data_IF_185653841812
#
_entry.id   IF_185653841812
#
_cell.length_a   1.000
_cell.length_b   1.000
_cell.length_c   1.000
_cell.angle_alpha   90.00
_cell.angle_beta   90.00
_cell.angle_gamma   90.00
#
_symmetry.space_group_name_H-M   'P 1'
#
loop_
_entity.id
_entity.type
_entity.pdbx_description
1 polymer ?
#
# COMPACT_ATOMS: atom_id res chain seq x y z
N UNK A 1 17.59 52.34 -0.01
CA UNK A 1 16.55 51.92 0.64
C UNK A 1 16.71 50.38 0.98
N UNK A 2 17.06 49.91 2.08
CA UNK A 2 16.92 48.64 1.79
C UNK A 2 15.93 47.89 2.03
N UNK A 3 15.54 46.77 1.12
CA UNK A 3 14.74 45.52 0.89
C UNK A 3 14.71 44.96 2.04
N UNK A 4 13.78 45.20 2.84
CA UNK A 4 13.60 43.84 3.88
C UNK A 4 13.16 42.81 3.26
N UNK A 5 13.98 41.33 3.80
CA UNK A 5 14.04 40.59 3.79
C UNK A 5 12.30 40.23 4.30
N UNK A 6 11.42 39.95 3.60
CA UNK A 6 10.31 39.41 4.50
C UNK A 6 10.18 37.94 5.16
N UNK A 7 9.93 38.01 6.35
CA UNK A 7 10.51 36.63 6.59
C UNK A 7 9.40 35.66 5.51
N UNK A 8 10.40 34.43 5.03
CA UNK A 8 10.30 32.73 4.57
C UNK A 8 9.16 32.68 6.08
N UNK A 9 8.08 32.00 5.86
CA UNK A 9 7.33 31.30 7.12
C UNK A 9 8.05 31.42 8.04
N UNK A 10 8.07 31.61 9.19
CA UNK A 10 8.55 31.61 10.69
C UNK A 10 8.40 30.29 10.68
N UNK A 11 9.13 29.30 10.87
CA UNK A 11 9.68 28.28 11.21
C UNK A 11 9.47 27.79 12.75
N UNK A 12 8.48 28.58 13.19
CA UNK A 12 8.26 28.25 14.58
C UNK A 12 6.63 28.14 15.08
N UNK A 13 6.08 27.09 14.38
CA UNK A 13 5.46 26.12 15.46
C UNK A 13 5.59 24.56 15.05
N UNK A 14 6.80 24.45 14.35
CA UNK A 14 6.70 22.54 14.30
C UNK A 14 6.76 22.37 15.57
N UNK A 15 5.40 21.99 15.81
CA UNK A 15 4.63 20.70 16.46
C UNK A 15 5.60 19.55 15.87
N UNK A 16 6.70 18.63 15.96
CA UNK A 16 7.09 18.08 15.63
C UNK A 16 6.56 16.59 14.71
N UNK A 17 6.13 17.41 13.58
CA UNK A 17 5.11 16.06 12.71
C UNK A 17 5.21 14.32 12.90
N UNK A 18 4.83 13.72 13.84
CA UNK A 18 5.04 12.39 13.74
C UNK A 18 4.82 11.77 12.94
N UNK A 19 5.92 10.87 12.10
CA UNK A 19 6.03 10.29 10.70
C UNK A 19 4.70 9.53 10.56
N UNK A 20 3.58 9.14 11.35
CA UNK A 20 2.70 8.70 11.47
C UNK A 20 1.20 9.78 10.94
N UNK A 21 1.41 10.97 11.36
CA UNK A 21 0.68 11.68 10.82
C UNK A 21 1.24 12.64 9.12
N UNK A 22 2.31 12.44 8.92
CA UNK A 22 2.99 12.53 7.27
C UNK A 22 3.53 11.55 6.84
N UNK A 23 2.80 10.52 6.73
CA UNK A 23 3.48 9.47 6.15
C UNK A 23 4.64 9.17 5.31
N UNK A 24 3.63 9.70 3.90
CA UNK A 24 4.55 10.11 2.70
C UNK A 24 5.17 11.48 2.90
N UNK A 25 5.19 12.12 3.38
CA UNK A 25 6.58 13.14 3.56
C UNK A 25 5.44 14.60 2.65
N UNK A 26 4.61 14.22 2.37
CA UNK A 26 3.71 15.61 1.80
C UNK A 26 4.11 16.87 1.87
N UNK A 27 4.36 17.40 3.21
CA UNK A 27 4.80 18.59 3.86
C UNK A 27 6.95 19.10 3.69
N UNK A 28 7.13 17.57 3.31
CA UNK A 28 8.68 17.84 3.77
C UNK A 28 8.76 18.06 1.62
N UNK A 29 7.68 17.20 0.95
CA UNK A 29 8.04 17.61 -0.80
C UNK A 29 7.61 18.80 -0.89
N UNK A 30 6.76 19.13 -0.21
CA UNK A 30 6.09 20.51 -0.49
C UNK A 30 7.47 21.74 -0.16
N UNK A 31 7.88 21.79 1.41
CA UNK A 31 8.88 22.48 1.26
C UNK A 31 10.51 22.36 0.28
N UNK A 32 10.34 21.20 0.39
CA UNK A 32 11.30 20.81 -1.01
C UNK A 32 10.68 21.67 -2.31
N UNK A 33 9.88 21.27 -2.92
CA UNK A 33 9.49 22.03 -4.01
C UNK A 33 9.53 23.82 -3.95
N UNK A 34 9.16 24.17 -2.74
CA UNK A 34 9.05 25.89 -2.52
C UNK A 34 10.58 26.08 -2.74
N UNK A 35 11.62 25.59 -2.27
CA UNK A 35 13.02 25.19 -1.79
C UNK A 35 13.62 25.80 -3.22
N UNK A 36 13.24 24.54 -4.34
CA UNK A 36 13.28 24.57 -5.69
C UNK A 36 12.93 25.35 -6.44
N UNK A 37 11.96 26.22 -6.27
CA UNK A 37 11.19 27.03 -6.94
C UNK A 37 12.02 28.42 -6.71
N UNK A 38 12.40 28.76 -5.18
CA UNK A 38 13.29 30.05 -4.75
C UNK A 38 14.54 29.85 -5.39
N UNK A 39 15.28 28.13 -5.45
CA UNK A 39 16.44 28.13 -6.40
C UNK A 39 17.08 28.34 -7.47
N UNK A 40 15.69 28.54 -8.28
CA UNK A 40 15.84 28.29 -9.77
C UNK A 40 16.16 29.36 -10.64
N UNK A 41 17.09 29.59 -11.18
CA UNK A 41 18.10 30.44 -11.96
C UNK A 41 17.52 30.72 -13.22
N UNK A 42 16.71 29.83 -13.51
CA UNK A 42 16.41 29.56 -15.06
C UNK A 42 14.71 30.13 -15.24
N UNK A 43 14.15 30.68 -13.92
CA UNK A 43 12.79 30.86 -13.85
C UNK A 43 12.91 32.59 -13.76
N UNK A 44 12.02 32.92 -15.07
CA UNK A 44 12.06 34.31 -14.30
C UNK A 44 11.25 34.89 -13.46
N UNK A 45 11.70 36.27 -12.44
CA UNK A 45 11.32 36.55 -11.21
C UNK A 45 10.06 36.79 -10.97
N UNK A 46 9.35 37.33 -11.92
CA UNK A 46 7.60 37.61 -11.88
C UNK A 46 7.21 36.39 -12.06
N UNK A 47 7.27 34.80 -12.33
CA UNK A 47 6.73 33.97 -12.36
C UNK A 47 6.96 33.13 -10.88
N UNK A 48 7.89 33.67 -10.72
CA UNK A 48 8.51 32.82 -9.41
C UNK A 48 7.71 33.63 -7.93
N UNK A 49 7.48 35.50 -8.08
CA UNK A 49 6.56 36.08 -6.94
C UNK A 49 5.47 35.92 -7.14
N UNK A 50 4.40 35.75 -8.64
CA UNK A 50 3.45 34.97 -8.64
C UNK A 50 2.84 33.79 -8.48
N UNK A 51 3.91 32.65 -8.22
CA UNK A 51 3.69 31.28 -8.02
C UNK A 51 3.42 31.16 -6.89
N UNK A 52 4.48 31.86 -5.62
CA UNK A 52 4.67 32.03 -4.58
C UNK A 52 3.67 32.87 -4.04
N UNK A 53 2.73 33.78 -4.60
CA UNK A 53 1.72 34.31 -4.22
C UNK A 53 0.47 33.69 -4.48
N UNK A 54 0.35 32.78 -5.35
CA UNK A 54 -0.85 31.87 -5.22
C UNK A 54 -0.65 30.66 -4.66
N UNK A 55 0.03 29.99 -4.22
CA UNK A 55 0.56 29.01 -3.35
C UNK A 55 0.67 29.38 -2.39
N UNK A 56 0.46 30.61 -1.80
CA UNK A 56 0.05 30.99 -0.28
C UNK A 56 -1.62 31.32 0.08
N UNK A 57 -2.39 31.89 -1.68
CA UNK A 57 -3.44 32.00 -1.47
C UNK A 57 -4.33 30.76 -1.43
N UNK A 58 -3.37 29.74 -2.20
CA UNK A 58 -4.25 27.94 -1.75
C UNK A 58 -4.14 27.67 -0.65
N UNK A 59 -3.24 27.77 -0.01
CA UNK A 59 -2.85 27.37 1.65
C UNK A 59 -4.35 27.01 2.47
N UNK A 60 -4.40 25.88 2.94
CA UNK A 60 -5.90 25.86 3.55
C UNK A 60 -6.96 25.04 2.73
N UNK A 61 -6.75 25.54 1.32
CA UNK A 61 -7.86 25.47 0.38
C UNK A 61 -7.70 23.98 -0.10
N UNK A 62 -6.07 24.18 -0.42
CA UNK A 62 -5.63 22.56 -1.27
C UNK A 62 -5.02 21.75 -0.17
N UNK A 63 -5.00 20.32 -0.66
CA UNK A 63 -4.26 19.59 -0.31
C UNK A 63 -2.51 19.85 -0.70
N UNK A 64 -1.41 19.67 0.78
CA UNK A 64 0.01 19.78 0.84
C UNK A 64 0.40 19.11 -0.75
N UNK A 65 -0.17 18.08 -0.69
CA UNK A 65 0.46 17.24 -1.89
C UNK A 65 0.05 17.92 -3.20
N UNK A 66 -0.99 19.03 -3.54
CA UNK A 66 -1.52 19.81 -4.88
C UNK A 66 -0.43 21.01 -4.62
N UNK A 67 -0.31 21.43 -3.85
CA UNK A 67 0.43 22.35 -3.49
C UNK A 67 2.16 22.28 -4.26
N UNK A 68 2.48 21.39 -3.47
CA UNK A 68 3.84 20.96 -4.00
C UNK A 68 3.98 20.31 -4.90
N UNK A 69 2.83 19.43 -5.93
CA UNK A 69 2.64 19.18 -7.49
C UNK A 69 2.31 20.63 -8.37
N UNK A 70 1.97 22.23 -7.79
CA UNK A 70 1.54 23.14 -8.58
C UNK A 70 2.86 23.56 -8.34
N UNK A 71 3.39 24.04 -7.26
CA UNK A 71 4.57 24.67 -7.20
C UNK A 71 6.23 23.72 -7.73
N UNK A 72 6.04 22.62 -8.42
CA UNK A 72 7.13 21.74 -8.82
C UNK A 72 6.52 21.77 -10.45
N UNK A 73 5.52 21.96 -10.91
CA UNK A 73 5.15 21.83 -12.55
C UNK A 73 4.96 23.23 -13.14
N UNK A 74 4.54 24.05 -12.60
CA UNK A 74 4.88 25.64 -12.75
C UNK A 74 6.10 25.94 -12.76
N UNK A 75 6.90 26.02 -11.72
CA UNK A 75 8.89 26.21 -12.30
C UNK A 75 8.86 25.85 -13.47
N UNK A 76 8.73 24.28 -13.60
CA UNK A 76 9.47 23.27 -14.85
C UNK A 76 8.80 23.84 -16.09
N UNK A 77 7.47 24.76 -16.18
CA UNK A 77 7.17 25.32 -17.08
C UNK A 77 7.23 26.47 -17.26
N UNK A 78 7.98 27.42 -16.31
CA UNK A 78 8.69 28.33 -16.33
C UNK A 78 9.80 28.64 -16.82
N UNK A 79 10.39 27.59 -15.85
CA UNK A 79 11.83 27.60 -16.40
C UNK A 79 12.31 26.39 -18.33
N UNK A 80 11.08 26.66 -18.86
CA UNK A 80 11.08 26.18 -20.32
C UNK A 80 10.84 26.97 -20.82
N UNK A 81 10.07 28.09 -20.75
CA UNK A 81 9.21 29.29 -21.38
C UNK A 81 10.50 30.36 -21.39
N UNK A 82 10.65 30.75 -22.73
CA UNK A 82 11.02 31.82 -23.02
C UNK A 82 10.27 33.34 -22.30
N UNK A 83 9.26 33.28 -22.14
CA UNK A 83 8.06 34.17 -22.21
C UNK A 83 7.91 34.01 -20.62
N UNK A 84 7.77 35.08 -19.55
CA UNK A 84 7.24 34.87 -18.19
C UNK A 84 5.58 34.03 -18.41
N UNK A 85 5.22 32.98 -17.62
CA UNK A 85 3.93 32.50 -17.56
C UNK A 85 3.26 33.22 -17.47
N UNK A 86 3.20 34.33 -16.25
CA UNK A 86 2.46 35.43 -16.15
C UNK A 86 1.88 36.41 -17.57
N UNK A 87 2.70 36.62 -18.02
CA UNK A 87 2.34 37.14 -19.63
C UNK A 87 1.98 36.63 -20.89
N UNK A 88 1.96 34.98 -20.74
CA UNK A 88 2.02 34.30 -21.97
C UNK A 88 0.34 34.38 -22.41
N UNK A 89 0.22 34.54 -24.09
CA UNK A 89 -0.85 34.58 -24.85
C UNK A 89 -1.21 33.05 -24.83
N UNK A 90 -2.56 32.44 -25.40
CA UNK A 90 -2.96 31.55 -26.10
C UNK A 90 -1.99 30.89 -26.97
N UNK A 91 -1.18 31.40 -27.93
CA UNK A 91 -0.67 30.73 -28.89
C UNK A 91 1.08 30.16 -28.29
N UNK A 92 1.45 31.49 -27.14
CA UNK A 92 2.21 30.98 -26.40
C UNK A 92 2.60 30.02 -25.78
N UNK A 93 1.02 29.28 -24.86
CA UNK A 93 0.37 28.33 -23.92
C UNK A 93 0.39 26.93 -25.09
N UNK A 94 -0.22 27.30 -26.61
CA UNK A 94 0.02 25.97 -27.06
C UNK A 94 1.52 25.31 -27.75
N UNK A 95 2.12 26.98 -28.29
CA UNK A 95 3.63 26.30 -28.86
C UNK A 95 4.48 25.43 -27.11
N UNK A 96 4.59 26.52 -25.91
CA UNK A 96 4.94 25.30 -25.03
C UNK A 96 4.69 24.25 -24.76
N UNK A 97 3.64 24.16 -24.58
CA UNK A 97 2.69 22.60 -25.10
C UNK A 97 3.22 21.87 -26.56
N UNK A 98 3.11 22.27 -27.17
CA UNK A 98 3.40 21.63 -28.40
C UNK A 98 5.04 20.89 -28.27
N UNK A 99 5.83 22.17 -28.09
CA UNK A 99 7.59 21.35 -27.47
C UNK A 99 7.64 20.46 -25.87
N UNK A 100 7.34 20.98 -25.14
CA UNK A 100 6.96 20.00 -24.14
C UNK A 100 6.28 18.11 -24.63
N UNK A 101 5.51 18.44 -25.21
CA UNK A 101 5.31 17.02 -26.14
C UNK A 101 6.14 16.20 -26.88
N UNK A 102 7.11 16.79 -27.91
CA UNK A 102 8.24 16.97 -28.23
C UNK A 102 9.23 16.72 -27.81
N UNK A 103 9.41 17.29 -27.10
CA UNK A 103 11.22 17.12 -25.97
C UNK A 103 11.12 15.67 -25.54
N UNK A 104 12.46 15.21 -26.04
CA UNK A 104 12.68 13.85 -26.01
C UNK A 104 13.22 13.55 -24.27
N UNK A 105 13.93 14.59 -23.72
CA UNK A 105 14.14 14.59 -22.29
C UNK A 105 12.99 15.34 -21.45
N UNK A 106 11.70 15.24 -22.11
CA UNK A 106 11.07 15.77 -20.97
C UNK A 106 10.11 14.84 -20.40
N UNK A 107 10.42 13.42 -20.23
CA UNK A 107 9.92 12.10 -19.73
C UNK A 107 10.94 11.43 -18.95
N UNK A 108 10.82 10.64 -18.80
CA UNK A 108 11.49 8.55 -18.23
C UNK A 108 11.64 8.42 -19.52
N UNK A 109 13.03 8.97 -19.78
CA UNK A 109 13.44 7.91 -21.05
C UNK A 109 12.80 8.07 -22.33
N UNK A 110 12.37 9.58 -22.24
CA UNK A 110 11.97 9.60 -23.79
C UNK A 110 10.56 10.66 -23.52
N UNK A 111 9.62 11.03 -24.69
CA UNK A 111 8.59 12.13 -24.51
C UNK A 111 7.62 12.36 -23.16
N UNK A 112 7.01 13.32 -22.67
CA UNK A 112 6.34 13.32 -21.39
C UNK A 112 5.04 11.92 -21.64
N UNK A 113 4.61 11.52 -20.79
CA UNK A 113 2.70 11.00 -21.19
C UNK A 113 2.02 11.95 -21.49
N UNK A 114 0.51 11.39 -21.78
CA UNK A 114 -0.08 12.29 -22.37
C UNK A 114 -0.41 12.49 -20.91
N UNK A 115 -0.37 11.95 -20.09
CA UNK A 115 -1.31 12.32 -18.47
C UNK A 115 -0.07 12.98 -17.84
N UNK A 116 1.54 12.86 -18.60
CA UNK A 116 2.04 13.94 -17.29
C UNK A 116 1.48 15.61 -18.19
N UNK A 117 1.56 15.33 -19.50
CA UNK A 117 1.49 16.56 -20.24
C UNK A 117 0.09 17.29 -19.46
N UNK A 118 -1.23 16.49 -19.41
CA UNK A 118 -2.69 16.53 -19.12
C UNK A 118 -2.43 17.31 -17.50
N UNK A 119 -1.45 16.90 -16.80
CA UNK A 119 -1.23 17.23 -15.31
C UNK A 119 -0.15 18.89 -15.24
N UNK A 120 0.66 19.05 -16.69
CA UNK A 120 0.68 20.11 -16.85
C UNK A 120 0.30 21.29 -16.95
N UNK A 121 -0.42 20.80 -17.91
CA UNK A 121 -1.66 22.21 -18.29
C UNK A 121 -2.74 22.36 -17.43
N UNK A 122 -3.32 21.70 -16.44
CA UNK A 122 -3.88 21.79 -15.16
C UNK A 122 -3.69 22.39 -14.64
N UNK A 123 -2.50 22.07 -14.63
CA UNK A 123 -1.59 23.36 -13.67
C UNK A 123 -1.64 24.67 -13.81
N UNK A 124 -1.07 25.38 -14.96
CA UNK A 124 -1.34 26.08 -15.62
C UNK A 124 -2.70 26.65 -16.12
N UNK A 125 -3.30 26.31 -16.44
CA UNK A 125 -4.81 26.75 -16.85
C UNK A 125 -5.17 26.88 -14.63
N UNK A 126 -4.80 26.11 -14.19
CA UNK A 126 -5.48 26.44 -12.50
C UNK A 126 -4.68 28.07 -11.92
N UNK A 127 -3.32 28.03 -12.17
CA UNK A 127 -2.74 29.29 -12.03
C UNK A 127 -3.26 30.31 -12.99
N UNK A 128 -3.60 30.44 -14.44
CA UNK A 128 -3.85 31.34 -14.84
C UNK A 128 -5.57 31.75 -14.47
N UNK A 129 -5.97 30.95 -13.95
CA UNK A 129 -7.56 30.86 -13.80
C UNK A 129 -7.50 31.71 -12.16
N UNK A 130 -6.81 31.53 -11.80
CA UNK A 130 -6.91 32.18 -10.86
C UNK A 130 -6.48 33.97 -10.84
N UNK A 131 -5.83 34.23 -11.46
CA UNK A 131 -4.88 35.42 -12.11
C UNK A 131 -5.96 35.84 -13.06
N UNK A 132 -6.71 35.49 -13.37
CA UNK A 132 -8.19 35.71 -14.50
C UNK A 132 -7.77 36.08 -15.72
N UNK A 133 -6.46 35.58 -16.35
CA UNK A 133 -5.61 35.68 -17.55
C UNK A 133 -6.97 34.90 -18.32
N UNK A 134 -7.15 35.80 -20.00
CA UNK A 134 -8.11 35.84 -20.52
C UNK A 134 -7.75 34.77 -21.53
N UNK A 135 -6.81 34.59 -22.09
CA UNK A 135 -6.55 33.26 -22.62
C UNK A 135 -7.42 31.96 -22.36
N UNK A 136 -7.44 31.69 -20.30
CA UNK A 136 -7.67 30.64 -20.15
C UNK A 136 -8.97 30.16 -20.73
N UNK A 137 -9.95 31.02 -20.92
CA UNK A 137 -11.34 30.63 -21.16
C UNK A 137 -11.38 30.32 -22.35
N UNK A 138 -10.32 30.00 -23.43
CA UNK A 138 -10.06 29.31 -24.64
C UNK A 138 -9.14 28.48 -25.02
N UNK A 139 -8.80 27.82 -23.60
CA UNK A 139 -7.70 26.96 -23.34
C UNK A 139 -8.18 25.48 -22.76
N UNK A 140 -8.73 24.73 -23.06
CA UNK A 140 -9.04 23.31 -22.54
C UNK A 140 -8.28 22.47 -22.67
N UNK A 141 -7.52 21.60 -21.13
CA UNK A 141 -6.83 20.46 -21.42
C UNK A 141 -6.56 19.90 -21.66
N UNK A 142 -6.37 18.68 -22.84
CA UNK A 142 -6.16 17.62 -23.19
C UNK A 142 -6.49 16.73 -22.73
N UNK A 143 -7.85 16.40 -22.07
CA UNK A 143 -7.72 15.23 -21.02
C UNK A 143 -7.08 14.05 -22.03
N UNK A 144 -6.32 13.42 -21.52
CA UNK A 144 -5.86 11.86 -22.44
C UNK A 144 -7.27 11.02 -22.07
N UNK A 145 -7.69 10.84 -23.35
CA UNK A 145 -8.82 9.58 -23.80
C UNK A 145 -8.43 8.91 -22.75
N UNK A 146 -8.86 8.65 -21.33
CA UNK A 146 -9.35 7.84 -20.98
C UNK A 146 -9.07 5.74 -21.52
N UNK A 147 -7.77 5.01 -22.31
CA UNK A 147 -8.12 4.48 -22.01
C UNK A 147 -8.20 3.77 -20.80
N UNK A 148 -9.51 3.19 -20.43
CA UNK A 148 -9.90 2.01 -19.70
C UNK A 148 -8.66 1.53 -19.25
N UNK A 149 -7.59 1.33 -18.41
CA UNK A 149 -7.02 0.24 -17.91
C UNK A 149 -7.83 -0.48 -16.78
N UNK A 150 -8.70 -1.23 -17.59
CA UNK A 150 -8.95 -2.33 -16.64
C UNK A 150 -8.42 -2.97 -15.66
N UNK A 151 -8.69 -2.92 -14.70
CA UNK A 151 -7.78 -3.97 -14.22
C UNK A 151 -7.74 -5.23 -14.68
N UNK A 152 -6.64 -5.84 -15.18
CA UNK A 152 -6.30 -7.26 -16.03
C UNK A 152 -6.54 -7.98 -14.69
N UNK A 153 -7.45 -8.82 -14.53
CA UNK A 153 -7.61 -9.92 -13.40
C UNK A 153 -6.43 -11.15 -13.62
N UNK A 154 -5.88 -10.91 -14.32
CA UNK A 154 -4.39 -11.65 -14.21
C UNK A 154 -3.13 -11.04 -13.47
N UNK A 155 -3.53 -9.54 -13.30
CA UNK A 155 -2.30 -8.86 -12.24
C UNK A 155 -2.85 -8.97 -10.57
N UNK A 156 -4.05 -8.98 -10.65
CA UNK A 156 -4.90 -9.42 -9.14
C UNK A 156 -4.08 -10.55 -8.78
N UNK A 157 -3.95 -10.71 -7.61
CA UNK A 157 -3.49 -11.79 -6.60
C UNK A 157 -4.39 -13.13 -6.62
N UNK A 158 -4.49 -13.93 -6.94
CA UNK A 158 -5.37 -15.36 -6.04
C UNK A 158 -5.09 -15.60 -4.54
N UNK A 159 -6.00 -16.12 -3.99
CA UNK A 159 -6.35 -16.31 -2.44
C UNK A 159 -4.82 -17.75 -2.29
N UNK A 160 -4.32 -17.89 -2.85
CA UNK A 160 -3.32 -19.56 -3.39
C UNK A 160 -1.74 -18.19 -3.35
N UNK A 161 -1.78 -17.51 -4.26
CA UNK A 161 -0.79 -15.88 -4.21
C UNK A 161 -0.69 -15.62 -2.64
N UNK A 162 -1.81 -15.12 -2.19
CA UNK A 162 -1.22 -14.66 -1.09
C UNK A 162 -1.21 -15.06 0.11
N UNK A 163 -1.51 -16.74 0.33
CA UNK A 163 -1.22 -17.52 0.73
C UNK A 163 1.00 -17.60 0.83
N UNK A 164 1.19 -18.28 -0.20
CA UNK A 164 2.36 -18.04 -0.76
C UNK A 164 3.20 -16.56 -0.37
N UNK A 165 2.65 -15.51 -0.49
CA UNK A 165 3.11 -14.52 0.19
C UNK A 165 2.82 -14.40 1.61
N UNK A 166 2.29 -14.98 2.75
CA UNK A 166 2.11 -14.90 4.02
C UNK A 166 3.38 -16.04 4.21
N UNK A 167 3.37 -17.42 3.63
CA UNK A 167 4.59 -18.47 3.97
C UNK A 167 5.85 -17.94 3.43
N UNK A 168 6.44 -16.92 2.57
CA UNK A 168 7.31 -16.56 2.14
C UNK A 168 7.88 -15.04 3.39
N UNK A 169 6.84 -14.89 4.27
CA UNK A 169 7.18 -14.14 5.22
C UNK A 169 8.11 -14.42 6.04
N UNK A 170 9.56 -13.71 6.01
CA UNK A 170 10.55 -14.22 7.30
C UNK A 170 10.08 -13.45 8.37
N UNK A 171 9.34 -12.58 8.63
CA UNK A 171 9.19 -12.04 10.17
C UNK A 171 7.30 -11.91 10.29
N UNK A 172 6.65 -11.99 11.75
CA UNK A 172 5.74 -11.79 11.87
C UNK A 172 5.10 -10.19 11.07
N UNK A 173 5.81 -8.76 11.38
CA UNK A 173 5.39 -7.84 10.77
C UNK A 173 5.39 -8.04 9.37
N UNK A 174 5.84 -8.44 8.90
CA UNK A 174 5.90 -8.42 7.10
C UNK A 174 4.51 -9.10 6.79
N UNK A 175 4.15 -10.87 7.62
CA UNK A 175 3.08 -11.67 7.59
C UNK A 175 1.81 -10.36 7.64
N UNK A 176 2.25 -9.79 9.10
CA UNK A 176 0.93 -8.77 9.10
C UNK A 176 0.68 -7.75 8.37
N UNK A 177 1.84 -7.27 7.31
CA UNK A 177 1.13 -6.53 6.46
C UNK A 177 0.76 -6.74 5.41
N UNK A 178 1.16 -8.18 4.99
CA UNK A 178 0.16 -8.63 3.62
C UNK A 178 -0.97 -9.16 4.41
N UNK A 179 -1.24 -9.62 5.19
CA UNK A 179 -2.56 -9.74 5.84
C UNK A 179 -3.35 -8.54 6.09
N UNK A 180 -3.00 -8.07 6.44
CA UNK A 180 -4.07 -6.26 6.76
C UNK A 180 -3.60 -5.27 5.11
N UNK A 181 -3.40 -5.80 4.68
CA UNK A 181 -3.56 -4.80 3.22
C UNK A 181 -4.62 -5.94 2.72
N UNK A 182 -4.59 -7.44 2.47
CA UNK A 182 -5.24 -8.41 1.33
C UNK A 182 -6.65 -8.23 2.14
N UNK A 183 -6.67 -8.07 3.57
CA UNK A 183 -7.65 -8.29 4.10
C UNK A 183 -8.91 -6.70 4.15
N UNK A 184 -8.05 -5.51 4.09
CA UNK A 184 -8.81 -4.28 4.07
C UNK A 184 -8.59 -3.83 3.31
N UNK A 185 -7.96 -4.01 2.49
CA UNK A 185 -7.28 -3.37 0.91
C UNK A 185 -7.22 -1.62 0.71
N UNK A 186 -6.72 -1.25 2.01
CA UNK A 186 -6.36 0.44 2.39
C UNK A 186 -5.13 0.35 1.85
N UNK A 187 -5.20 1.93 1.44
CA UNK A 187 -3.88 2.22 0.55
C UNK A 187 -2.78 2.98 1.62
N UNK A 188 -1.60 2.37 0.44
CA UNK A 188 -0.35 2.86 2.09
C UNK A 188 -0.57 3.52 2.73
N UNK A 189 -0.87 5.03 2.77
CA UNK A 189 -0.33 6.49 3.26
C UNK A 189 -1.67 5.64 4.32
N UNK A 190 -2.76 5.27 4.45
CA UNK A 190 -3.30 4.99 6.00
C UNK A 190 -2.76 4.24 6.67
N UNK A 191 -2.19 2.40 5.63
CA UNK A 191 -1.93 1.82 6.48
C UNK A 191 -0.34 2.32 7.76
N UNK A 192 0.37 2.59 6.83
CA UNK A 192 1.25 3.48 7.59
C UNK A 192 0.87 5.08 8.33
N UNK A 193 0.24 5.28 8.19
CA UNK A 193 -0.14 5.99 9.48
C UNK A 193 -1.30 5.40 10.68
N UNK A 194 -0.80 4.52 10.60
CA UNK A 194 -1.94 3.74 12.39
C UNK A 194 -0.65 3.24 12.72
N UNK A 195 -1.49 3.96 14.53
CA UNK A 195 -0.71 3.57 15.76
C UNK A 195 -1.30 2.63 16.17
N UNK A 196 -0.30 1.96 17.34
CA UNK A 196 -0.92 0.81 17.92
C UNK A 196 -2.43 1.19 18.70
N UNK A 197 -2.62 2.54 19.27
CA UNK A 197 -3.78 2.63 19.83
C UNK A 197 -4.90 2.67 18.56
N UNK A 198 -4.79 3.12 17.43
CA UNK A 198 -5.82 2.84 16.56
C UNK A 198 -5.89 1.35 16.04
N UNK A 199 -5.66 0.49 16.71
CA UNK A 199 -6.23 -1.05 16.19
C UNK A 199 -6.66 -1.52 17.43
N UNK A 200 -8.08 -1.60 17.38
CA UNK A 200 -8.93 -3.21 18.97
C UNK A 200 -8.65 -4.35 18.14
N UNK A 201 -7.70 -5.43 18.63
CA UNK A 201 -7.96 -6.20 18.18
C UNK A 201 -9.05 -7.40 19.31
N UNK A 202 -9.81 -6.77 20.28
CA UNK A 202 -9.60 -7.54 21.52
C UNK A 202 -11.06 -7.92 21.12
N UNK A 203 -11.61 -9.12 21.53
CA UNK A 203 -12.75 -10.32 21.43
C UNK A 203 -13.36 -10.54 19.98
N UNK A 204 -14.45 -10.32 19.91
CA UNK A 204 -14.48 -11.24 18.14
C UNK A 204 -14.93 -10.41 16.99
N UNK A 205 -15.30 -8.62 17.27
CA UNK A 205 -14.96 -7.49 17.02
C UNK A 205 -13.85 -6.57 16.27
N UNK A 206 -12.86 -7.18 15.73
CA UNK A 206 -11.62 -6.53 15.90
C UNK A 206 -11.98 -5.49 14.86
N UNK A 207 -11.21 -4.07 15.29
CA UNK A 207 -11.35 -3.00 14.17
C UNK A 207 -10.60 -2.34 13.94
N UNK A 208 -9.77 -1.48 12.93
CA UNK A 208 -8.81 -0.30 13.24
C UNK A 208 -9.78 0.82 12.85
N UNK A 209 -9.26 1.86 13.22
CA UNK A 209 -9.78 3.47 12.92
C UNK A 209 -8.87 4.63 12.91
N UNK A 210 -8.83 5.43 11.35
CA UNK A 210 -7.85 6.23 11.02
C UNK A 210 -6.85 7.34 11.66
N UNK A 211 -6.09 7.31 11.84
CA UNK A 211 -5.53 8.33 12.12
C UNK A 211 -5.77 9.35 11.81
N UNK A 212 -6.42 10.44 13.17
CA UNK A 212 -7.44 11.56 12.94
C UNK A 212 -6.14 12.52 12.26
N UNK A 213 -4.98 12.31 12.95
CA UNK A 213 -3.83 13.85 12.10
C UNK A 213 -3.22 13.41 10.97
N UNK A 214 -3.53 12.05 10.40
CA UNK A 214 -2.97 11.89 9.09
C UNK A 214 -3.49 12.29 8.14
N UNK A 215 -2.20 13.14 7.22
CA UNK A 215 -2.94 13.85 5.80
C UNK A 215 -2.94 12.48 4.88
N UNK A 216 -3.20 13.29 3.85
CA UNK A 216 -3.33 12.26 2.45
C UNK A 216 -4.21 11.16 2.29
N UNK A 217 -5.27 11.06 3.58
CA UNK A 217 -5.97 10.06 4.01
C UNK A 217 -7.14 9.50 2.84
N UNK A 218 -7.24 10.49 1.80
CA UNK A 218 -7.69 10.77 0.45
C UNK A 218 -9.35 10.47 0.69
N UNK A 219 -9.85 11.28 1.62
CA UNK A 219 -11.38 10.66 1.87
C UNK A 219 -12.32 9.72 2.85
N UNK A 220 -11.30 8.83 3.42
CA UNK A 220 -11.15 7.84 4.37
C UNK A 220 -12.14 8.52 5.65
N UNK A 221 -13.12 8.54 6.46
CA UNK A 221 -13.76 9.10 6.92
C UNK A 221 -13.22 8.66 8.19
N UNK A 222 -12.85 9.31 9.77
CA UNK A 222 -12.23 8.51 10.69
C UNK A 222 -13.49 8.10 12.08
N UNK A 223 -13.51 6.74 11.33
CA UNK A 223 -14.48 5.89 12.33
C UNK A 223 -13.94 4.85 11.83
N UNK A 224 -13.77 3.51 12.89
CA UNK A 224 -13.93 1.99 12.70
C UNK A 224 -14.06 1.89 11.79
N UNK A 225 -13.50 0.55 11.00
CA UNK A 225 -13.39 -0.59 9.96
C UNK A 225 -13.18 -1.90 10.27
N UNK A 226 -13.51 -2.60 9.83
CA UNK A 226 -13.76 -3.87 10.79
C UNK A 226 -11.95 -4.39 10.65
N UNK A 227 -11.47 -5.34 10.89
CA UNK A 227 -10.92 -6.32 10.71
C UNK A 227 -10.73 -7.82 11.18
N UNK A 228 -11.09 -8.86 9.95
CA UNK A 228 -11.26 -10.02 9.64
C UNK A 228 -10.59 -11.20 9.51
N UNK A 229 -9.79 -11.49 8.80
CA UNK A 229 -8.68 -12.20 7.97
C UNK A 229 -7.51 -11.58 8.57
N UNK A 230 -6.72 -10.62 9.07
CA UNK A 230 -5.66 -10.12 9.33
C UNK A 230 -5.46 -10.31 10.76
N UNK A 231 -6.52 -10.61 11.36
CA UNK A 231 -6.82 -9.92 13.44
C UNK A 231 -5.72 -10.72 14.16
N UNK A 232 -5.49 -12.22 13.40
CA UNK A 232 -4.83 -12.91 13.88
C UNK A 232 -2.78 -13.17 13.93
N UNK A 233 -2.92 -12.74 12.38
CA UNK A 233 -1.13 -12.20 12.52
C UNK A 233 -1.03 -10.32 12.91
N UNK A 234 -1.71 -10.10 13.11
CA UNK A 234 -1.97 -8.61 13.54
C UNK A 234 -1.26 -8.74 15.40
N UNK A 235 -2.33 -9.64 16.16
CA UNK A 235 -1.82 -10.01 17.42
C UNK A 235 -0.55 -10.87 17.80
N UNK A 236 -0.27 -11.44 16.91
CA UNK A 236 1.36 -12.60 16.55
C UNK A 236 1.98 -11.37 16.78
N UNK A 237 1.90 -10.31 15.76
CA UNK A 237 2.95 -9.43 15.50
C UNK A 237 3.26 -8.32 17.06
N UNK A 238 2.09 -7.93 17.12
CA UNK A 238 1.86 -6.94 18.31
C UNK A 238 2.79 -7.62 19.85
N UNK A 239 2.29 -8.92 20.15
CA UNK A 239 2.65 -9.24 21.31
C UNK A 239 4.08 -9.80 21.37
N UNK A 240 4.75 -10.32 20.15
CA UNK A 240 5.89 -11.16 20.09
C UNK A 240 6.90 -10.47 19.25
N UNK A 241 6.47 -9.48 18.36
CA UNK A 241 7.77 -8.82 17.45
C UNK A 241 7.84 -7.32 17.43
N UNK A 242 6.71 -6.34 18.08
CA UNK A 242 6.65 -5.37 17.98
C UNK A 242 8.07 -4.73 19.00
N UNK A 243 8.35 -3.60 18.33
CA UNK A 243 9.50 -3.29 19.54
C UNK A 243 8.77 -2.48 20.69
N UNK A 244 7.83 -1.25 20.23
CA UNK A 244 7.30 -0.72 21.28
C UNK A 244 5.51 -0.72 21.19
N UNK A 245 4.71 -1.79 21.77
CA UNK A 245 3.70 -2.31 21.53
C UNK A 245 2.65 -1.84 22.68
N UNK A 246 3.22 -1.57 24.19
CA UNK A 246 2.66 -0.71 25.12
C UNK A 246 2.83 1.00 25.16
N UNK A 247 3.46 1.55 23.52
CA UNK A 247 2.92 2.50 23.68
C UNK A 247 2.28 2.93 22.84
N UNK A 248 1.11 3.73 22.92
CA UNK A 248 -0.13 4.16 22.02
C UNK A 248 -0.06 4.51 20.90
N UNK A 249 1.12 5.71 20.79
CA UNK A 249 1.69 6.45 19.92
C UNK A 249 2.61 5.93 18.98
N UNK A 250 3.06 5.09 19.31
CA UNK A 250 4.09 4.47 18.51
C UNK A 250 3.05 3.80 17.04
N UNK A 251 3.89 3.70 15.88
CA UNK A 251 3.62 3.29 14.51
C UNK A 251 3.00 1.47 14.67
N UNK A 252 2.06 1.48 14.53
CA UNK A 252 1.32 -0.17 14.19
C UNK A 252 2.76 -0.67 13.65
N UNK A 253 3.14 -0.26 12.07
CA UNK A 253 3.83 -1.33 11.45
C UNK A 253 5.26 -0.44 11.50
N UNK A 254 6.35 -1.16 12.69
CA UNK A 254 7.44 -0.18 13.20
C UNK A 254 8.74 -1.01 12.63
N UNK A 255 9.69 0.04 12.38
CA UNK A 255 10.81 -0.15 11.55
C UNK A 255 11.89 -1.00 12.84
N UNK A 256 12.69 -1.77 12.89
CA UNK A 256 13.60 -2.24 13.54
C UNK A 256 14.85 -1.69 13.76
N UNK A 257 15.23 -1.39 15.33
CA UNK A 257 16.36 -0.94 15.90
C UNK A 257 17.88 -1.21 14.41
N UNK A 258 18.14 0.08 14.26
CA UNK A 258 19.56 -0.13 13.15
C UNK A 258 19.09 0.52 11.84
N UNK A 259 17.88 1.09 11.05
CA UNK A 259 17.78 1.50 10.53
C UNK A 259 17.53 2.78 10.20
N UNK A 260 17.98 4.06 11.26
CA UNK A 260 17.73 5.28 11.43
C UNK A 260 17.12 5.54 12.39
N UNK A 261 17.90 7.36 12.75
CA UNK A 261 17.87 7.56 14.37
C UNK A 261 17.11 7.05 15.36
N UNK A 262 17.44 6.34 16.23
CA UNK A 262 16.53 5.51 16.92
C UNK A 262 15.72 6.46 18.46
N UNK A 263 16.30 7.74 18.05
CA UNK A 263 16.26 8.64 19.52
C UNK A 263 15.31 9.92 18.70
N UNK A 264 13.62 9.99 19.44
CA UNK A 264 12.88 10.56 19.20
C UNK A 264 11.62 10.38 18.02
N UNK A 265 11.75 9.26 17.40
CA UNK A 265 10.32 8.89 16.60
C UNK A 265 9.74 8.28 16.93
N UNK A 266 7.96 7.88 16.35
CA UNK A 266 7.48 7.23 16.43
C UNK A 266 7.62 5.83 16.02
N UNK A 267 8.67 5.64 15.30
CA UNK A 267 8.99 4.41 14.72
C UNK A 267 8.63 3.68 13.03
N UNK A 268 7.63 5.02 12.42
CA UNK A 268 6.97 4.28 11.34
C UNK A 268 8.13 3.87 10.54
N UNK A 269 7.80 2.70 9.40
CA UNK A 269 8.40 2.84 8.06
C UNK A 269 8.22 3.92 7.00
N UNK A 270 9.28 3.95 6.39
CA UNK A 270 9.41 5.14 5.69
C UNK A 270 8.04 4.48 4.44
N UNK A 271 7.78 5.38 3.62
CA UNK A 271 6.87 4.35 2.57
C UNK A 271 7.83 3.10 1.49
N UNK A 272 9.03 4.02 1.41
CA UNK A 272 9.63 3.08 0.36
C UNK A 272 9.78 2.01 1.17
N UNK A 273 10.61 2.04 2.62
CA UNK A 273 10.76 0.59 3.00
C UNK A 273 9.60 -0.35 2.97
N UNK A 274 8.34 0.58 3.20
CA UNK A 274 7.25 -0.65 3.78
C UNK A 274 7.16 -1.13 1.96
N UNK A 275 6.97 -0.24 0.79
CA UNK A 275 7.30 -1.01 -1.01
C UNK A 275 8.30 -1.90 -0.74
N UNK A 276 9.54 -1.59 -0.45
CA UNK A 276 10.41 -2.93 -0.54
C UNK A 276 10.28 -4.16 0.37
N UNK A 277 9.31 -4.09 2.06
CA UNK A 277 9.18 -5.23 2.84
C UNK A 277 8.18 -6.16 1.50
N UNK A 278 7.00 -5.39 0.45
CA UNK A 278 6.30 -6.08 -0.40
C UNK A 278 7.02 -6.45 -1.74
N UNK A 279 7.73 -6.01 -2.24
CA UNK A 279 8.79 -6.74 -3.19
C UNK A 279 9.35 -7.88 -2.69
N UNK A 280 10.57 -7.69 -1.81
CA UNK A 280 11.17 -8.63 -1.01
C UNK A 280 10.65 -10.12 -0.87
N UNK A 281 8.86 -9.83 -0.58
CA UNK A 281 8.30 -10.97 0.15
C UNK A 281 7.73 -11.32 -1.21
N UNK A 282 7.63 -10.42 -2.13
CA UNK A 282 7.18 -11.53 -3.97
C UNK A 282 8.10 -11.91 -4.15
N UNK A 283 9.77 -11.30 -4.13
CA UNK A 283 10.43 -12.02 -4.98
C UNK A 283 10.97 -13.68 -4.05
N UNK A 284 10.62 -13.71 -2.69
CA UNK A 284 11.61 -14.58 -2.13
C UNK A 284 9.62 -15.37 -2.51
N UNK A 285 8.57 -15.68 -2.85
CA UNK A 285 7.57 -16.12 -2.98
C UNK A 285 7.16 -16.48 -4.38
N UNK A 286 8.28 -15.98 -5.42
CA UNK A 286 8.66 -16.21 -6.76
C UNK A 286 7.24 -15.51 -7.60
N UNK A 287 6.87 -14.83 -6.70
CA UNK A 287 5.24 -13.85 -7.32
C UNK A 287 5.45 -12.68 -8.52
N UNK A 288 5.84 -12.93 -10.22
CA UNK A 288 5.91 -11.99 -10.87
C UNK A 288 4.65 -10.90 -10.97
N UNK A 289 4.06 -10.86 -10.38
CA UNK A 289 2.75 -10.34 -10.41
C UNK A 289 3.14 -9.04 -9.64
N UNK A 290 2.43 -7.52 -9.42
CA UNK A 290 2.62 -6.12 -8.86
C UNK A 290 2.41 -6.79 -7.34
N UNK A 291 3.29 -6.71 -6.62
CA UNK A 291 2.63 -7.03 -5.46
C UNK A 291 2.85 -5.52 -4.80
N UNK A 292 1.34 -4.73 -4.65
CA UNK A 292 2.09 -3.36 -4.15
C UNK A 292 0.42 -3.23 -3.46
N UNK A 293 0.50 -2.44 -2.99
CA UNK A 293 -0.74 -1.63 -1.87
C UNK A 293 -2.13 -1.44 -2.87
N UNK A 294 -1.75 -1.24 -4.28
CA UNK A 294 -3.01 -0.82 -4.90
C UNK A 294 -3.29 -2.06 -5.54
N UNK A 295 -2.51 -3.12 -5.88
CA UNK A 295 -3.03 -4.38 -6.57
C UNK A 295 -4.09 -5.22 -5.07
N UNK A 296 -3.09 -5.75 -3.50
CA UNK A 296 -4.01 -5.74 -2.75
C UNK A 296 -5.62 -5.03 -2.62
N UNK A 297 -5.40 -4.08 -2.99
CA UNK A 297 -6.74 -3.27 -3.08
C UNK A 297 -7.59 -3.58 -3.93
N UNK A 298 -7.06 -3.99 -5.24
CA UNK A 298 -7.98 -4.37 -6.47
C UNK A 298 -8.20 -6.18 -6.01
N UNK A 299 -7.69 -6.71 -5.53
CA UNK A 299 -7.58 -8.21 -4.88
C UNK A 299 -8.62 -8.27 -3.99
N UNK A 300 -8.48 -7.38 -3.00
CA UNK A 300 -9.46 -6.97 -1.66
C UNK A 300 -11.07 -6.87 -2.50
N UNK A 301 -11.51 -5.91 -3.32
CA UNK A 301 -12.44 -5.38 -3.93
C UNK A 301 -13.24 -6.54 -4.50
N UNK A 302 -12.63 -7.26 -5.37
CA UNK A 302 -12.71 -8.05 -6.31
C UNK A 302 -13.17 -9.46 -5.32
N UNK A 303 -12.28 -9.87 -4.34
CA UNK A 303 -12.50 -11.15 -3.41
C UNK A 303 -14.12 -10.62 -2.84
N UNK A 304 -14.11 -9.29 -2.12
CA UNK A 304 -15.52 -9.20 -1.69
C UNK A 304 -16.65 -9.70 -2.32
N UNK A 305 -16.64 -9.00 -3.51
CA UNK A 305 -17.57 -8.64 -4.45
C UNK A 305 -17.55 -10.24 -5.05
N UNK A 306 -16.77 -11.37 -5.46
CA UNK A 306 -16.69 -12.74 -5.62
C UNK A 306 -17.53 -13.23 -4.02
N UNK A 307 -17.75 -12.50 -2.70
CA UNK A 307 -17.79 -13.46 -1.77
C UNK A 307 -19.67 -12.82 -1.78
N UNK A 308 -20.26 -12.03 -2.42
CA UNK A 308 -21.40 -11.61 -2.05
C UNK A 308 -21.58 -10.13 -1.73
N UNK A 309 -20.45 -9.64 -1.47
CA UNK A 309 -20.87 -8.65 -0.61
C UNK A 309 -21.50 -7.19 -1.48
N UNK A 310 -21.87 -6.54 -0.85
CA UNK A 310 -22.83 -5.44 -1.37
C UNK A 310 -22.21 -4.11 -1.61
N UNK A 311 -22.00 -3.36 -2.68
CA UNK A 311 -21.41 -2.42 -3.62
C UNK A 311 -21.08 -1.39 -2.02
N UNK A 312 -21.92 -1.29 -1.22
CA UNK A 312 -21.97 -0.25 0.12
C UNK A 312 -21.09 -0.66 0.67
N UNK A 313 -21.15 -1.96 1.43
CA UNK A 313 -20.09 -2.50 2.04
C UNK A 313 -18.52 -2.61 1.78
N UNK A 314 -19.02 -2.68 0.24
CA UNK A 314 -17.44 -2.87 -0.12
C UNK A 314 -16.70 -1.35 -0.11
N UNK A 315 -17.73 -0.50 -0.80
CA UNK A 315 -17.14 1.14 -0.54
C UNK A 315 -16.84 1.34 0.81
N UNK A 316 -17.08 1.07 1.68
CA UNK A 316 -17.26 1.37 3.32
C UNK A 316 -15.80 0.73 3.91
N UNK A 317 -15.55 -0.70 3.55
CA UNK A 317 -14.69 -1.34 3.71
C UNK A 317 -13.44 -0.86 2.88
N UNK A 318 -13.44 -0.21 1.84
CA UNK A 318 -11.80 -0.08 1.23
C UNK A 318 -11.47 1.59 1.29
N UNK A 319 -12.80 2.12 2.00
CA UNK A 319 -12.50 3.78 2.43
C UNK A 319 -12.81 4.18 1.01
N UNK A 320 -13.81 4.32 -0.07
CA UNK A 320 -14.68 4.88 -1.21
C UNK A 320 -15.14 5.94 -0.89
N UNK A 321 -15.58 7.17 -1.49
CA UNK A 321 -16.64 7.70 -1.62
C UNK A 321 -17.74 7.35 -1.93
N UNK A 322 -19.16 7.51 -1.59
CA UNK A 322 -20.03 6.73 -2.46
C UNK A 322 -20.08 6.66 -3.69
N UNK A 323 -20.01 8.09 -4.13
CA UNK A 323 -20.05 8.89 -5.51
C UNK A 323 -18.57 9.02 -6.61
N UNK A 324 -18.07 7.35 -6.18
CA UNK A 324 -17.42 7.34 -7.47
C UNK A 324 -16.95 6.01 -8.93
N UNK A 325 -16.05 7.16 -9.46
CA UNK A 325 -16.03 6.35 -10.54
C UNK A 325 -14.77 5.06 -10.40
N UNK A 326 -14.53 4.88 -9.74
CA UNK A 326 -13.68 3.37 -9.35
C UNK A 326 -14.25 2.38 -9.62
N UNK A 327 -15.66 2.08 -9.74
CA UNK A 327 -16.29 1.04 -10.15
C UNK A 327 -16.21 0.92 -11.89
N UNK A 328 -15.66 2.16 -12.17
CA UNK A 328 -15.73 1.45 -13.77
C UNK A 328 -14.09 0.32 -13.87
N UNK A 329 -13.64 0.31 -13.25
CA UNK A 329 -11.84 -0.45 -13.27
C UNK A 329 -12.26 -1.79 -12.68
N UNK A 330 -13.71 -2.15 -12.17
CA UNK A 330 -14.49 -4.11 -12.47
C UNK A 330 -15.38 -3.87 -13.05
N UNK A 331 -16.01 -3.37 -13.69
CA UNK A 331 -16.94 -3.68 -15.00
C UNK A 331 -16.65 -4.99 -15.60
N UNK A 332 -15.20 -5.56 -16.08
CA UNK A 332 -15.36 -6.81 -16.72
C UNK A 332 -15.59 -8.27 -15.55
N UNK A 333 -15.00 -8.19 -14.26
CA UNK A 333 -15.18 -8.98 -13.29
C UNK A 333 -16.53 -9.31 -13.26
N UNK A 334 -17.66 -8.25 -13.25
CA UNK A 334 -19.09 -7.91 -12.89
C UNK A 334 -19.71 -8.82 -14.06
N UNK A 335 -19.12 -9.06 -15.16
CA UNK A 335 -19.52 -9.52 -16.52
C UNK A 335 -19.51 -10.62 -16.90
N UNK A 336 -18.07 -11.10 -15.88
CA UNK A 336 -17.58 -12.41 -16.15
C UNK A 336 -18.44 -13.27 -15.41
N UNK A 337 -18.68 -13.01 -13.84
CA UNK A 337 -19.24 -13.46 -13.32
C UNK A 337 -21.01 -13.45 -12.94
N UNK A 338 -21.54 -12.42 -13.71
CA UNK A 338 -22.67 -12.35 -13.94
C UNK A 338 -23.18 -13.79 -15.65
N UNK A 339 -22.90 -13.97 -16.07
CA UNK A 339 -22.25 -14.74 -16.96
C UNK A 339 -22.12 -16.41 -16.37
N UNK A 340 -21.19 -16.45 -15.55
CA UNK A 340 -21.08 -17.82 -14.31
C UNK A 340 -22.12 -18.12 -13.91
N UNK A 341 -23.07 -16.87 -13.22
CA UNK A 341 -24.27 -17.18 -12.93
C UNK A 341 -24.77 -17.56 -13.61
N UNK A 342 -25.14 -16.65 -14.72
CA UNK A 342 -26.19 -17.18 -15.84
C UNK A 342 -26.14 -18.61 -15.99
N UNK A 343 -24.91 -19.20 -16.67
CA UNK A 343 -24.79 -20.63 -16.49
C UNK A 343 -24.87 -21.11 -15.83
N UNK A 344 -25.07 -21.68 -14.35
CA UNK A 344 -25.01 -22.20 -13.54
C UNK A 344 -26.42 -22.52 -12.99
N UNK A 345 -27.42 -20.92 -13.12
CA UNK A 345 -28.62 -20.81 -13.29
C UNK A 345 -29.46 -21.65 -14.51
N UNK A 346 -28.77 -21.67 -15.99
CA UNK A 346 -29.00 -22.03 -16.83
C UNK A 346 -28.90 -23.79 -16.84
N UNK A 347 -27.89 -24.71 -16.19
CA UNK A 347 -26.91 -25.65 -15.94
C UNK A 347 -26.34 -26.22 -16.83
N UNK A 348 -25.48 -25.15 -17.05
CA UNK A 348 -24.86 -25.56 -18.98
C UNK A 348 -23.30 -25.50 -18.37
N UNK A 349 -23.00 -25.10 -16.70
CA UNK A 349 -21.57 -25.38 -15.97
C UNK A 349 -21.59 -26.47 -15.15
N UNK A 350 -21.29 -27.73 -14.87
CA UNK A 350 -20.24 -28.39 -13.26
C UNK A 350 -20.14 -27.13 -12.53
N UNK A 351 -20.38 -26.66 -11.58
CA UNK A 351 -19.62 -25.75 -10.38
C UNK A 351 -18.36 -26.42 -10.00
N UNK A 352 -17.63 -26.09 -11.31
CA UNK A 352 -16.17 -26.55 -11.19
C UNK A 352 -15.30 -24.40 -11.02
N UNK A 353 -15.70 -24.06 -10.16
CA UNK A 353 -14.48 -22.89 -9.76
C UNK A 353 -14.19 -22.80 -8.18
N UNK A 354 -13.38 -23.43 -7.57
CA UNK A 354 -13.14 -23.37 -6.26
C UNK A 354 -11.71 -22.41 -6.09
N UNK A 355 -12.67 -21.18 -6.44
CA UNK A 355 -11.55 -19.87 -5.88
C UNK A 355 -12.10 -19.53 -4.64
N UNK A 356 -13.07 -19.66 -3.64
CA UNK A 356 -13.38 -18.92 -2.56
C UNK A 356 -13.11 -20.38 -1.50
N UNK A 357 -12.43 -20.52 -0.68
CA UNK A 357 -11.88 -21.29 0.40
C UNK A 357 -12.79 -20.66 1.47
N UNK A 358 -14.02 -21.30 1.95
CA UNK A 358 -15.00 -19.90 3.66
C UNK A 358 -14.26 -19.87 4.30
N UNK A 359 -14.37 -18.83 4.69
CA UNK A 359 -14.12 -18.38 6.16
C UNK A 359 -14.40 -19.76 7.28
N UNK A 360 -13.44 -20.23 7.55
CA UNK A 360 -13.73 -21.29 8.70
C UNK A 360 -13.59 -20.73 10.42
N UNK A 361 -14.34 -21.62 10.90
CA UNK A 361 -13.96 -21.29 12.20
C UNK A 361 -12.66 -22.13 13.20
N UNK A 362 -11.70 -21.59 13.57
CA UNK A 362 -10.48 -23.08 13.94
C UNK A 362 -11.93 -24.18 15.06
N UNK A 363 -11.40 -25.52 15.23
CA UNK A 363 -11.73 -26.20 15.87
C UNK A 363 -11.32 -26.03 17.14
N UNK A 364 -10.15 -26.21 17.31
CA UNK A 364 -8.97 -26.51 18.51
C UNK A 364 -9.42 -24.66 19.53
N UNK A 365 -8.91 -23.69 18.74
CA UNK A 365 -8.89 -22.48 19.34
C UNK A 365 -9.99 -21.45 19.07
N UNK A 366 -11.10 -21.58 18.19
CA UNK A 366 -12.03 -20.73 18.10
C UNK A 366 -11.74 -19.50 17.04
N UNK A 367 -10.39 -19.24 17.24
CA UNK A 367 -10.00 -17.99 15.86
C UNK A 367 -10.48 -17.94 14.42
N UNK A 368 -10.97 -17.07 13.85
CA UNK A 368 -11.96 -17.04 12.19
C UNK A 368 -10.40 -17.52 11.69
N UNK A 369 -10.09 -18.53 10.45
CA UNK A 369 -9.12 -18.97 9.59
C UNK A 369 -9.47 -18.18 8.29
N UNK A 370 -8.58 -17.84 7.91
CA UNK A 370 -8.75 -16.72 6.62
C UNK A 370 -9.35 -17.34 5.58
N UNK A 371 -9.53 -17.70 4.34
CA UNK A 371 -9.88 -18.59 3.65
C UNK A 371 -8.70 -19.32 2.88
N UNK A 372 -7.53 -18.25 2.84
CA UNK A 372 -6.39 -18.97 2.24
C UNK A 372 -5.44 -19.59 2.88
N UNK A 373 -5.82 -19.89 4.68
CA UNK A 373 -4.79 -20.12 5.64
C UNK A 373 -5.09 -21.43 5.09
N UNK A 374 -4.12 -22.25 5.30
CA UNK A 374 -4.01 -23.72 5.43
C UNK A 374 -4.11 -24.40 7.21
N UNK A 375 -3.18 -23.29 7.84
CA UNK A 375 -3.13 -23.21 9.35
C UNK A 375 -3.54 -22.32 10.47
N UNK A 376 -4.72 -22.59 11.08
CA UNK A 376 -4.83 -21.74 12.13
C UNK A 376 -3.32 -21.31 12.84
N UNK A 377 -3.20 -19.31 12.72
CA UNK A 377 -2.19 -18.75 12.62
C UNK A 377 -2.12 -18.57 14.21
N UNK A 378 -2.91 -18.92 14.82
CA UNK A 378 -3.06 -18.86 16.31
C UNK A 378 -2.50 -19.96 17.17
N UNK A 379 -3.09 -21.12 16.48
CA UNK A 379 -2.97 -22.09 17.57
C UNK A 379 -1.86 -22.71 16.89
N UNK A 380 -1.90 -23.15 15.31
CA UNK A 380 -1.00 -24.00 14.54
C UNK A 380 -2.56 -25.20 13.64
N UNK A 381 -3.33 -25.11 14.56
CA UNK A 381 -4.20 -26.29 14.09
C UNK A 381 -4.12 -26.47 12.32
N UNK A 382 -4.40 -27.32 11.92
CA UNK A 382 -4.58 -27.20 10.51
C UNK A 382 -6.11 -27.08 10.10
N UNK A 383 -6.04 -26.71 8.72
CA UNK A 383 -7.81 -26.29 8.55
C UNK A 383 -8.03 -27.11 7.33
N UNK A 384 -7.43 -27.67 6.82
CA UNK A 384 -7.81 -28.49 5.21
C UNK A 384 -7.30 -29.90 5.80
N UNK A 385 -7.92 -30.85 4.83
CA UNK A 385 -7.62 -32.51 4.71
C UNK A 385 -6.33 -32.36 4.82
N UNK A 386 -5.78 -31.89 3.53
CA UNK A 386 -4.37 -31.65 2.94
C UNK A 386 -3.37 -31.72 4.18
N UNK A 387 -3.79 -29.86 4.65
CA UNK A 387 -2.82 -29.44 5.63
C UNK A 387 -3.04 -30.59 7.30
N UNK A 388 -3.59 -31.41 7.57
CA UNK A 388 -3.48 -32.74 8.47
C UNK A 388 -2.86 -33.86 7.81
N UNK A 389 -2.99 -34.34 6.13
CA UNK A 389 -2.20 -35.20 5.80
C UNK A 389 -1.23 -34.69 6.39
N UNK A 390 -0.26 -33.49 5.90
CA UNK A 390 0.60 -33.06 5.89
C UNK A 390 1.41 -33.34 7.21
N UNK A 391 0.71 -32.90 8.10
CA UNK A 391 0.67 -32.67 9.51
C UNK A 391 1.15 -34.26 10.38
N UNK A 392 -0.18 -34.73 9.66
CA UNK A 392 0.04 -36.17 10.41
C UNK A 392 1.46 -36.85 9.60
N UNK A 393 1.64 -36.75 8.73
CA UNK A 393 2.77 -37.36 7.82
C UNK A 393 4.32 -37.07 8.20
N UNK A 394 4.47 -35.29 8.72
CA UNK A 394 5.95 -35.05 9.56
C UNK A 394 5.25 -35.63 10.61
N UNK A 395 4.57 -35.86 11.93
CA UNK A 395 4.37 -36.72 12.92
C UNK A 395 5.01 -37.60 12.94
N UNK A 396 4.53 -38.87 12.04
CA UNK A 396 5.04 -40.00 11.57
C UNK A 396 6.14 -40.12 11.19
N UNK A 397 6.48 -39.21 10.14
CA UNK A 397 7.96 -39.73 9.79
C UNK A 397 8.92 -39.17 10.99
N UNK A 398 8.85 -38.48 12.06
CA UNK A 398 9.59 -37.95 12.80
C UNK A 398 9.61 -39.13 13.96
N UNK A 399 8.14 -39.75 14.35
CA UNK A 399 7.83 -40.87 15.25
C UNK A 399 8.59 -42.11 14.84
N UNK A 400 8.13 -42.32 13.36
CA UNK A 400 9.60 -43.90 12.52
C UNK A 400 10.47 -43.63 13.15
N UNK A 401 11.33 -42.29 12.88
CA UNK A 401 12.90 -41.64 12.78
C UNK A 401 13.06 -42.39 14.45
N UNK A 402 12.31 -41.42 15.24
CA UNK A 402 12.74 -41.60 16.77
C UNK A 402 12.37 -43.36 17.05
N UNK A 403 11.91 -43.87 16.50
CA UNK A 403 11.25 -45.34 16.72
C UNK A 403 12.61 -46.11 16.78
N UNK A 404 13.33 -46.01 15.55
CA UNK A 404 14.43 -46.61 15.14
C UNK A 404 15.83 -46.09 15.70
N UNK A 405 15.96 -45.57 16.20
CA UNK A 405 17.24 -44.95 17.01
C UNK A 405 17.49 -45.29 18.64
N UNK A 406 18.74 -45.98 18.83
CA UNK A 406 18.87 -46.12 20.35
C UNK A 406 18.85 -44.82 21.21
N UNK A 407 19.03 -45.19 22.37
CA UNK A 407 18.60 -44.36 23.27
C UNK A 407 19.57 -43.22 23.06
N UNK A 408 20.55 -43.40 22.71
CA UNK A 408 21.92 -42.47 22.72
C UNK A 408 21.54 -41.74 21.26
N UNK A 409 20.98 -42.20 20.17
CA UNK A 409 20.76 -42.06 19.36
C UNK A 409 19.79 -40.54 18.98
N UNK A 410 18.95 -41.52 19.81
CA UNK A 410 17.68 -40.13 20.29
C UNK A 410 17.28 -39.35 21.01
N UNK A 411 18.61 -39.12 22.07
CA UNK A 411 18.87 -37.90 22.39
C UNK A 411 20.13 -36.64 21.32
N UNK A 412 20.97 -37.64 20.22
CA UNK A 412 21.38 -36.95 19.80
C UNK A 412 20.54 -36.50 18.81
N UNK A 413 19.52 -37.01 18.17
CA UNK A 413 18.67 -36.50 16.93
C UNK A 413 17.56 -35.46 17.79
N UNK A 414 17.27 -35.35 18.75
CA UNK A 414 16.57 -34.43 19.47
C UNK A 414 17.05 -33.43 19.64
N UNK A 415 18.26 -33.46 20.14
CA UNK A 415 19.87 -32.50 20.18
C UNK A 415 19.65 -31.57 18.96
N UNK A 416 19.93 -31.60 18.19
CA UNK A 416 19.93 -31.26 16.56
C UNK A 416 18.62 -31.23 15.97
N UNK A 417 17.64 -31.10 16.42
CA UNK A 417 16.33 -31.22 16.09
C UNK A 417 16.36 -29.57 16.62
N UNK A 418 16.51 -29.32 17.84
CA UNK A 418 16.49 -28.42 19.14
C UNK A 418 17.52 -27.52 18.57
N UNK A 419 18.64 -27.75 18.02
CA UNK A 419 19.32 -26.76 17.54
C UNK A 419 19.07 -25.97 15.77
N UNK A 420 18.67 -27.18 15.45
CA UNK A 420 17.75 -26.03 13.64
C UNK A 420 16.98 -25.59 14.13
N UNK A 421 16.04 -26.38 14.97
CA UNK A 421 14.66 -25.56 15.56
C UNK A 421 15.13 -23.52 15.75
N UNK A 422 16.24 -23.68 16.51
CA UNK A 422 17.13 -22.36 16.90
C UNK A 422 17.67 -21.81 15.89
N UNK A 423 18.01 -22.29 14.75
CA UNK A 423 18.76 -21.83 13.97
C UNK A 423 17.93 -21.25 12.79
N UNK A 424 17.02 -22.03 12.11
CA UNK A 424 15.82 -21.31 11.10
C UNK A 424 14.48 -22.22 11.43
N UNK A 425 13.39 -22.05 12.28
CA UNK A 425 12.58 -22.13 11.98
C UNK A 425 11.31 -22.93 11.34
N UNK A 426 11.48 -22.51 10.17
CA UNK A 426 11.15 -22.54 8.67
C UNK A 426 11.26 -24.13 8.27
N UNK A 427 11.71 -24.96 9.02
CA UNK A 427 12.65 -25.79 8.49
C UNK A 427 11.77 -27.20 8.66
N UNK A 428 10.89 -27.19 9.96
CA UNK A 428 9.64 -28.02 10.19
C UNK A 428 9.09 -28.67 8.36
N UNK A 429 9.14 -30.11 8.26
CA UNK A 429 8.87 -30.58 7.84
C UNK A 429 9.70 -31.24 6.13
N UNK A 430 10.94 -30.90 6.11
CA UNK A 430 12.24 -31.39 4.98
C UNK A 430 12.92 -32.67 5.54
N UNK A 431 12.50 -33.22 6.71
CA UNK A 431 13.84 -34.25 7.36
C UNK A 431 13.35 -35.82 6.40
N UNK A 432 14.50 -36.32 5.76
CA UNK A 432 14.80 -37.79 5.39
C UNK A 432 15.24 -38.32 6.35
N UNK A 433 14.93 -39.14 6.86
CA UNK A 433 15.47 -40.48 7.66
C UNK A 433 16.91 -40.85 7.69
N UNK A 434 17.84 -40.30 8.57
CA UNK A 434 19.21 -40.59 8.74
C UNK A 434 19.44 -42.18 8.33
N UNK A 435 20.50 -42.09 7.28
CA UNK A 435 20.48 -43.42 6.62
C UNK A 435 21.42 -43.86 7.97
N UNK A 436 20.92 -45.38 8.57
CA UNK A 436 21.75 -46.10 9.62
C UNK A 436 23.46 -46.44 8.81
N UNK A 437 24.55 -45.84 9.31
CA UNK A 437 25.63 -46.11 9.04
C UNK A 437 26.34 -46.92 10.26
N UNK A 438 25.99 -48.45 9.70
CA UNK A 438 26.66 -49.66 10.39
C UNK A 438 28.39 -49.32 10.14
N UNK A 439 28.99 -48.15 11.87
CA UNK A 439 30.31 -49.45 11.21
C UNK A 439 30.87 -49.06 12.95
#
# INVERSE_FOLDING_TARGET
MGFTHSPLIKAESLVRTMPTDDFSGFRRRYRNALDRLEDSDDLHSEDRDAIHQWLRDRDGDLAVSSLAQYAGRLRVLGERSDIPLVDLSLDDVRELFFELRNDPDAGRGGPPSESTVYNYQAALAAFANHREDKWVEDFDPDKPAQQQKTVNEDDMLTQDEVAALVDACKRPRNQAIVEFLADTGVRLTLAGSLRVKDVDLDGERATYTPNRNAIGLKGAEIKPYPIIDSKASLRVYLRHSHPRPDEPEAALFHSFEGFGDVTEDDGALSPERFRSVLRSVADDAGIDKPVNPHNFRHTAVTRMWREGWGKQEIQHRVQWSLDTNMWQRYVHVTAEQMNEEIFAEAGVVEDDDSLSKERTTCGNCRETIPAHADYCSWCGEPNSREARETKDSAVGSLADGLAELDDAGRRQFVAELLQEIEADPSQLGTHESPSSSRD
#
